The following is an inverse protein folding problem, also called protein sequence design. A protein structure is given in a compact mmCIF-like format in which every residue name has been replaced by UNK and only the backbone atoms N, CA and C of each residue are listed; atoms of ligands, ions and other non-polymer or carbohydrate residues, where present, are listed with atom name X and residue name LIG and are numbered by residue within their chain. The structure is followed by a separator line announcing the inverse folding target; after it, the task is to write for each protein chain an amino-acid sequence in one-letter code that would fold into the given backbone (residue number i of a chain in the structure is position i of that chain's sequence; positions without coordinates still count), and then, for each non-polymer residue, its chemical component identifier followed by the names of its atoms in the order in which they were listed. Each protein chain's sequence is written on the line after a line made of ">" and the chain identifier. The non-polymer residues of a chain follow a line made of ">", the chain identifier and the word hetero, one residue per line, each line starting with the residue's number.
data_IF_307999962402
#
_entry.id   IF_307999962402
#
_cell.length_a   1.000
_cell.length_b   1.000
_cell.length_c   1.000
_cell.angle_alpha   90.00
_cell.angle_beta   90.00
_cell.angle_gamma   90.00
#
_symmetry.space_group_name_H-M   'P 1'
#
loop_
_entity.id
_entity.type
_entity.pdbx_description
1 polymer ?
#
# COMPACT_ATOMS: atom_id res chain seq x y z
N UNK A 1 24.09 -16.48 -22.16
CA UNK A 1 23.03 -16.91 -21.38
C UNK A 1 23.25 -16.49 -19.99
N UNK A 2 24.36 -16.02 -19.31
CA UNK A 2 24.02 -15.34 -18.01
C UNK A 2 23.70 -13.64 -18.53
N UNK A 3 24.16 -13.01 -19.19
CA UNK A 3 24.37 -11.82 -19.57
C UNK A 3 22.04 -11.43 -19.57
N UNK A 4 21.80 -12.81 -20.27
CA UNK A 4 20.64 -12.85 -20.73
C UNK A 4 19.79 -12.50 -19.78
N UNK A 5 19.61 -13.37 -18.77
CA UNK A 5 19.15 -13.60 -17.47
C UNK A 5 19.48 -12.48 -15.90
N UNK A 6 20.65 -11.95 -16.39
CA UNK A 6 20.78 -10.00 -15.70
C UNK A 6 19.87 -9.57 -16.32
N UNK A 7 19.70 -9.34 -17.82
CA UNK A 7 18.71 -8.35 -18.66
C UNK A 7 17.46 -8.30 -17.68
N UNK A 8 17.21 -9.57 -18.08
CA UNK A 8 15.48 -10.77 -17.22
C UNK A 8 15.19 -10.37 -15.80
N UNK A 9 16.11 -9.93 -15.20
CA UNK A 9 16.58 -9.41 -13.93
C UNK A 9 15.98 -8.04 -13.87
N UNK A 10 16.63 -7.34 -14.34
CA UNK A 10 16.54 -6.14 -14.22
C UNK A 10 14.96 -5.42 -15.35
N UNK A 11 14.72 -6.21 -16.39
CA UNK A 11 13.21 -5.72 -16.82
C UNK A 11 12.55 -6.15 -15.54
N UNK A 12 12.06 -7.52 -14.80
CA UNK A 12 11.35 -7.23 -13.91
C UNK A 12 11.29 -6.43 -11.94
N UNK A 13 12.79 -5.99 -12.34
CA UNK A 13 12.73 -5.29 -11.38
C UNK A 13 12.37 -4.05 -11.61
N UNK A 14 11.68 -3.28 -12.53
CA UNK A 14 12.17 -2.70 -13.49
C UNK A 14 10.27 -2.24 -13.54
N UNK A 15 9.68 -3.57 -13.90
CA UNK A 15 8.21 -3.69 -13.98
C UNK A 15 7.40 -3.76 -12.53
N UNK A 16 7.96 -4.02 -11.95
CA UNK A 16 7.76 -4.57 -10.26
C UNK A 16 7.86 -2.87 -10.12
N UNK A 17 8.66 -1.81 -10.20
CA UNK A 17 8.62 -1.05 -9.74
C UNK A 17 7.53 0.35 -10.26
N UNK A 18 7.35 0.16 -11.71
CA UNK A 18 6.48 0.64 -12.62
C UNK A 18 4.77 0.08 -11.76
N UNK A 19 4.73 -0.68 -11.12
CA UNK A 19 3.62 -1.51 -10.86
C UNK A 19 3.61 -0.82 -9.78
N UNK A 20 4.21 -0.51 -8.78
CA UNK A 20 4.49 -0.07 -7.39
C UNK A 20 3.83 0.75 -7.32
N UNK A 21 4.51 1.75 -8.79
CA UNK A 21 4.11 3.13 -8.87
C UNK A 21 2.62 3.82 -8.98
N UNK A 22 2.50 2.54 -9.76
CA UNK A 22 0.70 2.60 -10.16
C UNK A 22 -0.32 2.28 -9.52
N UNK A 23 0.01 1.56 -8.47
CA UNK A 23 -0.24 1.01 -7.15
C UNK A 23 -0.98 2.56 -6.02
N UNK A 24 0.64 3.02 -6.22
CA UNK A 24 0.09 4.40 -5.28
C UNK A 24 -0.57 5.65 -6.11
N UNK A 25 -0.27 5.64 -7.09
CA UNK A 25 -1.18 6.72 -7.95
C UNK A 25 -2.96 6.11 -7.87
N UNK A 26 -2.87 4.97 -7.87
CA UNK A 26 -4.93 4.55 -7.56
C UNK A 26 -5.05 4.89 -6.44
N UNK A 27 -4.10 4.77 -5.61
CA UNK A 27 -4.04 5.13 -3.98
C UNK A 27 -4.73 6.63 -3.84
N UNK A 28 -3.95 7.44 -4.61
CA UNK A 28 -4.16 8.51 -4.24
C UNK A 28 -5.27 9.41 -4.99
N UNK A 29 -5.47 8.39 -6.47
CA UNK A 29 -6.95 8.94 -6.76
C UNK A 29 -7.70 8.45 -6.21
N UNK A 30 -8.08 7.25 -5.43
CA UNK A 30 -9.21 6.70 -4.92
C UNK A 30 -9.24 7.34 -3.59
N UNK A 31 -8.45 8.48 -2.94
CA UNK A 31 -8.37 9.29 -1.68
C UNK A 31 -8.65 10.68 -2.20
N UNK A 32 -8.75 10.81 -3.70
CA UNK A 32 -9.05 12.15 -3.88
C UNK A 32 -10.56 11.78 -3.92
N UNK A 33 -10.79 11.04 -4.57
CA UNK A 33 -12.50 10.29 -5.19
C UNK A 33 -13.16 10.30 -3.72
N UNK A 34 -12.70 9.62 -2.23
CA UNK A 34 -13.38 9.46 -1.19
C UNK A 34 -13.82 10.85 -0.39
N UNK A 35 -12.43 11.76 -0.30
CA UNK A 35 -12.61 12.64 0.45
C UNK A 35 -13.53 13.60 0.06
N UNK A 36 -13.81 14.15 -0.91
CA UNK A 36 -14.97 15.10 -1.48
C UNK A 36 -16.46 14.22 -0.46
N UNK A 37 -16.75 13.22 -0.86
CA UNK A 37 -17.76 12.09 -0.57
C UNK A 37 -18.18 12.25 0.78
N UNK A 38 -16.47 12.07 1.73
CA UNK A 38 -16.79 11.69 3.02
C UNK A 38 -17.16 13.22 3.87
N UNK A 39 -16.53 14.14 2.42
CA UNK A 39 -17.11 16.01 2.96
C UNK A 39 -18.41 16.04 3.01
N UNK A 40 -18.60 15.63 1.49
CA UNK A 40 -20.25 15.77 1.44
C UNK A 40 -21.64 15.20 2.57
N UNK A 41 -20.87 14.15 3.24
CA UNK A 41 -21.58 13.42 3.77
C UNK A 41 -21.79 13.62 5.18
N UNK A 42 -20.65 14.54 5.47
CA UNK A 42 -20.32 14.85 6.86
C UNK A 42 -20.72 16.44 6.75
N UNK A 43 -21.14 16.57 5.82
CA UNK A 43 -21.87 18.32 5.46
C UNK A 43 -23.80 18.24 5.63
N UNK A 44 -23.80 16.94 4.92
CA UNK A 44 -25.38 16.57 5.04
C UNK A 44 -26.11 16.03 6.60
N UNK A 45 -25.02 15.56 7.26
CA UNK A 45 -25.12 15.10 8.45
C UNK A 45 -25.21 16.44 9.20
N UNK A 46 -24.27 17.32 9.22
CA UNK A 46 -24.76 18.48 9.72
C UNK A 46 -25.64 19.24 9.60
N UNK A 47 -25.65 19.77 8.26
CA UNK A 47 -26.98 20.40 8.13
C UNK A 47 -28.36 19.44 8.68
N UNK A 48 -28.42 18.35 8.65
CA UNK A 48 -29.49 17.23 9.74
C UNK A 48 -29.60 17.72 10.79
N UNK A 49 -28.67 17.77 11.28
CA UNK A 49 -28.22 18.31 12.84
C UNK A 49 -28.91 19.19 13.19
N UNK A 50 -28.64 20.72 12.12
CA UNK A 50 -29.08 21.91 12.63
C UNK A 50 -30.46 22.10 12.27
N UNK A 51 -31.04 21.31 11.08
CA UNK A 51 -33.15 20.90 10.72
C UNK A 51 -33.22 21.05 12.27
N UNK A 52 -32.60 19.41 13.26
CA UNK A 52 -33.72 19.06 14.13
C UNK A 52 -32.83 19.92 15.36
N UNK A 53 -31.89 20.87 15.49
CA UNK A 53 -31.68 21.81 16.41
C UNK A 53 -32.66 23.03 16.35
N UNK A 54 -32.99 23.86 15.20
CA UNK A 54 -33.84 24.32 14.60
C UNK A 54 -35.40 24.12 15.19
N UNK A 55 -35.78 22.76 14.44
CA UNK A 55 -36.97 22.17 15.20
C UNK A 55 -36.82 22.45 16.54
N UNK A 56 -36.06 22.06 17.34
CA UNK A 56 -36.06 21.83 19.04
C UNK A 56 -36.10 23.33 19.38
N UNK A 57 -35.30 24.47 18.80
CA UNK A 57 -35.10 25.43 19.66
C UNK A 57 -36.56 26.42 18.93
N UNK A 58 -36.99 26.30 17.90
CA UNK A 58 -38.58 26.51 17.35
C UNK A 58 -39.85 25.94 17.96
N UNK A 59 -39.69 24.86 18.72
CA UNK A 59 -40.56 24.70 19.68
C UNK A 59 -40.41 25.13 21.04
N UNK A 60 -39.08 25.29 21.56
CA UNK A 60 -38.88 25.94 22.56
C UNK A 60 -39.08 27.56 23.00
N UNK A 61 -39.08 27.97 21.33
CA UNK A 61 -39.00 29.58 21.91
C UNK A 61 -40.60 30.24 21.48
N UNK A 62 -41.09 29.55 21.00
CA UNK A 62 -42.55 29.71 20.14
C UNK A 62 -43.67 30.07 21.98
N UNK A 63 -44.09 30.93 22.34
CA UNK A 63 -44.31 31.34 22.89
C UNK A 63 -45.20 30.44 23.29
N UNK A 64 -45.99 29.57 24.45
CA UNK A 64 -47.28 29.03 24.21
C UNK A 64 -48.52 30.18 24.66
N UNK A 65 -49.73 29.76 23.19
CA UNK A 65 -50.54 30.97 23.74
C UNK A 65 -50.74 30.27 25.57
N UNK A 66 -51.91 31.39 25.71
CA UNK A 66 -52.30 30.99 27.02
C UNK A 66 -53.52 30.03 26.97
N UNK A 67 -53.63 28.92 28.41
CA UNK A 67 -53.60 27.79 27.77
C UNK A 67 -55.00 27.53 27.66
N UNK A 68 -55.57 26.90 26.43
CA UNK A 68 -56.07 25.74 26.50
C UNK A 68 -54.99 24.04 27.13
N UNK A 69 -56.01 23.22 27.34
CA UNK A 69 -54.47 22.25 27.79
C UNK A 69 -54.26 21.51 26.22
N UNK A 70 -52.56 21.50 26.16
CA UNK A 70 -52.04 20.91 24.99
C UNK A 70 -52.81 19.87 24.10
N UNK A 71 -53.52 20.01 23.23
CA UNK A 71 -54.23 19.37 22.46
C UNK A 71 -53.52 17.91 22.76
N UNK A 72 -53.99 16.71 22.81
CA UNK A 72 -53.21 15.61 22.96
C UNK A 72 -52.56 14.81 21.82
N UNK A 73 -52.74 15.41 20.99
CA UNK A 73 -52.01 15.19 19.42
C UNK A 73 -50.29 15.85 19.40
N UNK A 74 -50.21 16.91 20.30
CA UNK A 74 -48.75 17.92 20.20
C UNK A 74 -48.23 16.79 21.53
N UNK A 75 -48.91 16.42 22.57
CA UNK A 75 -47.61 15.32 23.46
C UNK A 75 -47.60 13.91 22.83
N UNK A 76 -48.32 13.62 21.92
CA UNK A 76 -48.17 12.65 21.18
C UNK A 76 -47.17 12.45 20.48
N UNK A 77 -46.99 13.45 19.66
CA UNK A 77 -45.83 13.85 18.06
C UNK A 77 -44.66 14.24 18.98
N UNK A 78 -44.82 15.07 20.24
CA UNK A 78 -43.38 14.58 21.15
C UNK A 78 -42.69 13.21 21.52
N UNK A 79 -44.21 12.49 21.94
CA UNK A 79 -43.55 11.25 22.45
C UNK A 79 -43.00 10.43 21.48
N UNK A 80 -43.68 10.58 20.32
CA UNK A 80 -43.44 9.60 19.34
C UNK A 80 -42.00 10.37 18.54
N UNK A 81 -41.54 11.45 18.69
CA UNK A 81 -40.54 11.85 18.12
C UNK A 81 -38.85 11.58 18.82
N UNK A 82 -39.27 11.62 19.98
CA UNK A 82 -38.05 11.34 21.20
C UNK A 82 -37.61 10.06 20.75
N UNK A 83 -37.89 8.84 20.57
CA UNK A 83 -37.70 7.42 20.33
C UNK A 83 -37.17 7.31 18.58
N UNK A 84 -38.01 8.20 17.96
CA UNK A 84 -37.82 8.01 16.95
C UNK A 84 -35.86 8.88 16.68
N UNK A 85 -36.06 10.38 17.16
CA UNK A 85 -34.34 10.63 17.56
C UNK A 85 -33.69 9.77 18.32
N UNK A 86 -33.72 8.97 19.38
CA UNK A 86 -33.17 7.81 19.87
C UNK A 86 -32.61 6.88 18.93
N UNK A 87 -33.33 6.34 17.78
CA UNK A 87 -33.48 5.49 17.42
C UNK A 87 -32.35 6.07 15.82
N UNK A 88 -32.53 7.51 15.60
CA UNK A 88 -31.82 8.17 14.20
C UNK A 88 -30.24 8.40 14.57
N UNK A 89 -29.33 8.82 15.83
CA UNK A 89 -28.50 8.50 16.30
C UNK A 89 -27.54 7.66 16.51
N UNK A 90 -27.98 6.49 16.58
CA UNK A 90 -27.41 5.60 16.17
C UNK A 90 -27.14 5.57 14.80
N UNK A 91 -28.01 5.19 13.82
CA UNK A 91 -28.39 5.23 13.03
C UNK A 91 -27.07 6.34 11.62
N UNK A 92 -27.04 7.16 12.29
CA UNK A 92 -26.11 8.83 11.69
C UNK A 92 -24.49 7.94 12.41
N UNK A 93 -24.49 7.61 13.03
CA UNK A 93 -23.17 7.21 13.79
C UNK A 93 -22.65 6.31 12.68
N UNK A 94 -23.62 5.15 12.60
CA UNK A 94 -23.48 3.98 11.89
C UNK A 94 -23.12 4.74 10.37
N UNK A 95 -24.01 5.17 9.57
CA UNK A 95 -23.57 5.96 8.71
C UNK A 95 -22.35 6.87 8.62
N UNK A 96 -21.97 7.15 9.23
CA UNK A 96 -20.37 8.21 9.36
C UNK A 96 -19.49 7.11 9.76
N UNK A 97 -19.54 6.25 10.89
CA UNK A 97 -18.43 4.81 10.62
C UNK A 97 -18.27 3.82 9.89
N UNK A 98 -19.43 3.51 8.88
CA UNK A 98 -19.20 2.59 7.60
C UNK A 98 -18.37 3.00 6.67
N UNK A 99 -18.72 4.18 6.15
CA UNK A 99 -17.22 4.99 4.94
C UNK A 99 -15.77 5.16 5.66
N UNK A 100 -15.51 5.04 6.80
CA UNK A 100 -14.47 5.47 7.40
C UNK A 100 -13.85 4.01 8.07
N UNK A 101 -14.38 2.75 8.31
CA UNK A 101 -13.92 1.57 8.61
C UNK A 101 -13.73 0.69 6.87
N UNK A 102 -14.84 1.32 6.03
CA UNK A 102 -14.11 0.74 4.76
C UNK A 102 -13.01 1.31 3.88
N UNK A 103 -12.81 2.95 4.53
CA UNK A 103 -11.53 3.67 3.90
C UNK A 103 -10.24 2.47 4.42
N UNK A 104 -10.42 2.75 6.28
CA UNK A 104 -9.84 2.19 6.93
C UNK A 104 -9.00 0.18 6.61
N UNK A 105 -10.14 -0.54 6.20
CA UNK A 105 -9.92 -1.42 5.50
C UNK A 105 -9.21 -1.63 4.14
N UNK A 106 -9.45 -0.36 3.38
CA UNK A 106 -8.73 -0.47 2.42
C UNK A 106 -7.28 0.26 2.49
N UNK A 107 -7.18 0.71 2.95
CA UNK A 107 -5.67 1.28 3.78
C UNK A 107 -5.37 0.13 3.91
N UNK A 108 -5.80 -0.76 5.07
CA UNK A 108 -4.50 -1.79 5.12
C UNK A 108 -4.75 -3.35 4.31
N UNK A 109 -5.66 -3.14 3.26
CA UNK A 109 -5.20 -4.37 2.46
C UNK A 109 -4.27 -3.41 1.34
N UNK A 110 -4.27 -2.11 1.06
CA UNK A 110 -3.37 -1.78 0.61
C UNK A 110 -1.80 -1.85 0.98
N UNK A 111 -1.57 -1.35 2.48
CA UNK A 111 -0.23 -1.62 3.48
C UNK A 111 -0.17 -3.27 3.37
N UNK A 112 -0.64 -3.88 3.01
CA UNK A 112 -0.24 -5.67 2.68
C UNK A 112 0.32 -6.04 1.76
N UNK A 113 -0.59 -5.08 0.79
CA UNK A 113 -0.09 -5.57 -0.81
C UNK A 113 1.22 -4.73 -1.10
N UNK A 114 1.36 -3.56 -0.20
CA UNK A 114 2.36 -2.78 -0.42
C UNK A 114 3.91 -3.29 0.44
N UNK A 115 4.10 -4.20 1.22
CA UNK A 115 4.69 -5.29 2.24
C UNK A 115 4.85 -6.16 1.60
N UNK A 116 3.82 -7.10 0.43
CA UNK A 116 4.22 -7.78 -0.46
C UNK A 116 5.15 -7.78 -1.71
N UNK A 117 4.92 -7.02 -1.67
CA UNK A 117 5.78 -6.21 -2.85
C UNK A 117 7.06 -5.49 -2.70
N UNK A 118 7.02 -5.08 -1.28
CA UNK A 118 8.62 -4.80 -1.22
C UNK A 118 9.31 -6.28 -0.50
N UNK A 119 8.88 -7.36 0.11
CA UNK A 119 8.95 -8.92 0.06
C UNK A 119 9.75 -8.97 -1.27
N UNK A 120 8.42 -9.24 -1.80
CA UNK A 120 9.06 -9.80 -3.32
C UNK A 120 10.22 -9.26 -4.15
N UNK A 121 10.44 -7.78 -3.45
CA UNK A 121 11.22 -6.52 -4.39
C UNK A 121 12.84 -7.46 -3.40
N UNK A 122 12.32 -7.26 -2.25
CA UNK A 122 13.84 -8.23 -1.83
C UNK A 122 14.38 -9.42 -1.67
N UNK A 123 13.62 -9.97 -2.05
CA UNK A 123 13.94 -11.45 -2.66
C UNK A 123 13.97 -11.32 -4.23
N UNK A 124 13.73 -10.46 -5.01
CA UNK A 124 14.33 -10.69 -6.19
C UNK A 124 16.06 -10.16 -5.77
N UNK A 125 15.97 -9.32 -5.51
CA UNK A 125 17.62 -8.19 -4.75
C UNK A 125 18.31 -9.40 -4.44
N UNK A 126 17.76 -10.04 -3.85
CA UNK A 126 18.79 -11.57 -2.80
C UNK A 126 19.16 -12.18 -4.27
N UNK A 127 17.96 -12.51 -4.63
CA UNK A 127 18.69 -13.70 -6.25
C UNK A 127 19.22 -12.80 -7.09
N UNK A 128 19.43 -11.63 -7.25
CA UNK A 128 20.30 -10.65 -7.71
C UNK A 128 21.99 -10.79 -7.51
N UNK A 129 22.14 -10.92 -5.92
CA UNK A 129 22.97 -10.32 -5.26
C UNK A 129 23.92 -12.02 -5.66
N UNK A 130 23.35 -13.41 -4.99
CA UNK A 130 23.69 -14.61 -5.04
C UNK A 130 24.01 -14.74 -6.92
N UNK A 131 23.20 -14.38 -7.55
CA UNK A 131 23.80 -14.65 -9.14
C UNK A 131 25.13 -14.33 -9.38
N UNK A 132 25.24 -13.03 -9.35
CA UNK A 132 26.41 -11.92 -9.09
C UNK A 132 27.63 -12.66 -8.23
N UNK A 133 27.58 -12.94 -7.29
CA UNK A 133 28.28 -13.72 -6.15
C UNK A 133 28.91 -15.02 -7.35
N UNK A 134 27.61 -15.84 -7.51
CA UNK A 134 27.95 -17.07 -8.53
C UNK A 134 28.87 -17.00 -9.78
N UNK A 135 28.37 -15.52 -10.73
CA UNK A 135 29.32 -15.32 -11.42
C UNK A 135 30.74 -14.88 -11.45
N UNK A 136 31.06 -14.20 -9.86
CA UNK A 136 32.52 -13.55 -9.54
C UNK A 136 32.79 -14.48 -9.13
N UNK A 137 32.65 -15.95 -8.40
CA UNK A 137 33.60 -17.29 -8.05
C UNK A 137 33.67 -18.38 -9.67
N UNK A 138 32.68 -18.06 -10.55
CA UNK A 138 33.04 -18.86 -11.95
C UNK A 138 34.65 -17.72 -12.74
N UNK A 139 34.14 -16.60 -12.40
CA UNK A 139 35.45 -15.76 -12.97
C UNK A 139 36.34 -16.09 -12.75
N UNK A 140 36.59 -15.77 -11.36
CA UNK A 140 37.96 -16.20 -10.33
C UNK A 140 38.47 -17.99 -10.32
N UNK A 141 37.82 -18.81 -10.91
CA UNK A 141 38.24 -20.28 -11.07
C UNK A 141 39.11 -20.19 -12.38
N UNK A 142 37.93 -19.42 -13.34
CA UNK A 142 38.70 -19.17 -14.51
C UNK A 142 39.98 -18.49 -14.62
N UNK A 143 39.49 -17.56 -13.83
CA UNK A 143 41.00 -16.58 -14.06
C UNK A 143 42.56 -17.59 -13.48
N UNK A 144 42.28 -18.78 -12.20
CA UNK A 144 43.26 -19.62 -11.74
C UNK A 144 43.58 -20.77 -12.75
N UNK A 145 42.45 -20.86 -13.29
CA UNK A 145 42.65 -22.22 -14.30
C UNK A 145 44.02 -21.39 -15.54
N UNK A 146 43.56 -20.34 -15.96
CA UNK A 146 44.49 -19.73 -16.68
C UNK A 146 45.66 -19.62 -16.72
N UNK A 147 45.73 -18.93 -14.97
CA UNK A 147 47.19 -18.61 -14.27
C UNK A 147 47.74 -20.34 -14.45
N UNK A 148 46.76 -21.17 -14.35
CA UNK A 148 47.68 -22.29 -14.09
C UNK A 148 48.33 -22.88 -15.29
N UNK A 149 47.55 -23.07 -16.31
CA UNK A 149 47.82 -23.18 -17.49
C UNK A 149 48.95 -22.70 -18.13
N UNK A 150 49.17 -21.53 -18.16
CA UNK A 150 50.43 -20.25 -18.19
C UNK A 150 51.24 -21.25 -17.10
N UNK A 151 51.72 -21.45 -16.21
CA UNK A 151 52.78 -22.01 -15.23
C UNK A 151 53.10 -23.16 -15.61
N UNK A 152 52.29 -23.81 -16.19
CA UNK A 152 52.30 -25.31 -17.17
C UNK A 152 53.57 -25.10 -18.29
N UNK A 153 52.79 -24.52 -18.77
CA UNK A 153 53.49 -24.01 -20.42
C UNK A 153 54.88 -23.54 -19.78
N UNK A 154 54.85 -22.45 -18.79
CA UNK A 154 56.37 -21.49 -18.50
C UNK A 154 57.24 -22.97 -18.21
N UNK A 155 56.72 -23.90 -16.97
CA UNK A 155 57.47 -25.22 -16.80
C UNK A 155 58.00 -25.82 -17.65
N UNK A 156 56.65 -26.31 -18.78
CA UNK A 156 57.34 -27.33 -20.02
C UNK A 156 58.49 -26.30 -20.70
N UNK A 157 58.51 -25.16 -20.63
CA UNK A 157 59.71 -24.45 -21.54
C UNK A 157 60.54 -24.68 -21.32
N UNK A 158 61.02 -23.88 -19.67
CA UNK A 158 61.88 -24.23 -19.03
C UNK A 158 62.29 -25.29 -19.18
N UNK A 159 62.09 -26.65 -19.03
CA UNK A 159 62.44 -28.11 -18.81
C UNK A 159 63.14 -28.88 -20.42
N UNK A 160 62.07 -28.62 -21.07
CA UNK A 160 63.00 -28.00 -22.44
C UNK A 160 63.69 -27.72 -22.74
N UNK A 161 64.82 -26.42 -22.55
CA UNK A 161 65.53 -25.84 -22.41
C UNK A 161 66.57 -26.25 -21.95
N UNK A 162 66.08 -26.11 -20.49
CA UNK A 162 67.56 -27.48 -19.73
C UNK A 162 68.11 -28.88 -20.18
N UNK A 163 67.43 -29.48 -21.01
CA UNK A 163 67.54 -30.70 -21.81
C UNK A 163 68.41 -30.61 -23.23
N UNK A 164 68.03 -29.34 -23.64
CA UNK A 164 69.14 -28.91 -24.33
C UNK A 164 70.84 -28.53 -24.35
N UNK A 165 70.32 -27.95 -22.79
CA UNK A 165 71.96 -27.64 -22.68
C UNK A 165 72.92 -28.19 -21.96
N UNK A 166 71.75 -29.54 -21.60
CA UNK A 166 73.30 -30.22 -21.20
C UNK A 166 73.79 -31.73 -22.26
N UNK A 167 72.91 -31.70 -23.32
CA UNK A 167 73.22 -32.19 -24.08
C UNK A 167 74.62 -31.76 -25.12
N UNK A 168 74.84 -31.07 -24.85
CA UNK A 168 75.84 -30.36 -25.71
C UNK A 168 77.64 -30.64 -24.70
#
# INVERSE_FOLDING_TARGET
>A
MLLLLLLLLLLLLLLLLLLLLLLLLLLLLLLLLLLPLLLLLLLLLLLLLLLLLLVLLLLVLLPPPPPPPPPPHLLLLLLLLLPLLLLLLPLLLLLLLLPLLLLLLLLLLLLLLLLLLLLLLLLLLLLLLLLLQLLLQLLLLLLLLLLLLLLLLLHHHHHHHHHHHHSQ
#
